data_IF_089933017991
#
_entry.id   IF_089933017991
#
_cell.length_a   1.000
_cell.length_b   1.000
_cell.length_c   1.000
_cell.angle_alpha   90.00
_cell.angle_beta   90.00
_cell.angle_gamma   90.00
#
_symmetry.space_group_name_H-M   'P 1'
#
loop_
_entity.id
_entity.type
_entity.pdbx_description
1 polymer ?
#
# COMPACT_ATOMS: atom_id res chain seq x y z
N UNK A 1 -28.18 -31.92 72.24
CA UNK A 1 -27.74 -32.87 71.55
C UNK A 1 -28.61 -33.17 70.10
N UNK A 2 -28.12 -32.70 69.01
CA UNK A 2 -28.93 -32.91 67.38
C UNK A 2 -27.56 -34.13 66.90
N UNK A 3 -28.80 -35.32 66.77
CA UNK A 3 -27.78 -35.95 66.12
C UNK A 3 -28.76 -35.96 64.72
N UNK A 4 -26.95 -36.08 63.91
CA UNK A 4 -27.55 -36.13 62.25
C UNK A 4 -27.56 -37.34 61.92
N UNK A 5 -28.59 -37.79 61.88
CA UNK A 5 -28.74 -38.98 60.21
C UNK A 5 -28.03 -39.06 59.44
N UNK A 6 -26.99 -40.27 59.48
CA UNK A 6 -26.33 -40.48 58.19
C UNK A 6 -27.32 -41.40 57.30
N UNK A 7 -27.89 -40.75 56.27
CA UNK A 7 -28.33 -41.57 55.30
C UNK A 7 -27.63 -42.53 54.88
N UNK A 8 -27.44 -43.58 55.10
CA UNK A 8 -26.21 -44.89 54.48
C UNK A 8 -27.43 -45.54 53.55
N UNK A 9 -27.31 -45.25 52.60
CA UNK A 9 -27.16 -45.77 50.99
C UNK A 9 -27.14 -47.49 51.37
N UNK A 10 -27.88 -48.32 51.55
CA UNK A 10 -27.90 -49.52 51.88
C UNK A 10 -28.31 -50.29 50.80
N UNK A 11 -27.96 -49.80 49.63
CA UNK A 11 -28.16 -50.69 47.66
C UNK A 11 -26.69 -51.23 47.94
N UNK A 12 -26.74 -52.40 48.01
CA UNK A 12 -25.20 -53.17 47.04
C UNK A 12 -25.09 -52.79 46.20
N UNK A 13 -23.55 -51.64 45.87
CA UNK A 13 -22.96 -51.82 44.68
C UNK A 13 -22.16 -52.63 44.18
N UNK A 14 -22.56 -52.92 43.10
CA UNK A 14 -22.45 -53.85 41.97
C UNK A 14 -21.00 -54.42 41.93
N UNK A 15 -20.69 -55.70 41.74
CA UNK A 15 -19.22 -55.72 41.75
C UNK A 15 -18.32 -55.22 40.72
N UNK A 16 -18.91 -54.82 39.69
CA UNK A 16 -18.24 -54.57 38.79
C UNK A 16 -17.96 -52.79 38.24
N UNK A 17 -18.75 -52.33 39.18
CA UNK A 17 -18.67 -50.33 39.82
C UNK A 17 -17.04 -50.56 40.27
N UNK A 18 -16.89 -51.41 41.06
CA UNK A 18 -15.90 -51.00 41.89
C UNK A 18 -14.43 -51.31 40.84
N UNK A 19 -14.58 -51.96 39.86
CA UNK A 19 -13.50 -52.20 39.22
C UNK A 19 -12.58 -50.88 38.51
N UNK A 20 -11.63 -50.90 38.12
CA UNK A 20 -10.99 -49.40 37.36
C UNK A 20 -12.12 -49.48 35.92
N UNK A 21 -12.61 -49.87 35.32
CA UNK A 21 -13.31 -49.68 34.37
C UNK A 21 -14.39 -48.81 34.85
N UNK A 22 -15.33 -49.28 35.91
CA UNK A 22 -16.50 -49.25 36.70
C UNK A 22 -16.30 -47.48 36.85
N UNK A 23 -15.35 -47.71 37.38
CA UNK A 23 -15.29 -45.91 38.26
C UNK A 23 -14.22 -45.06 37.26
N UNK A 24 -14.15 -45.67 35.74
CA UNK A 24 -13.59 -44.60 35.10
C UNK A 24 -15.03 -44.17 34.08
N UNK A 25 -15.81 -44.96 34.42
CA UNK A 25 -17.78 -44.62 33.59
C UNK A 25 -17.93 -43.96 34.69
N UNK A 26 -18.06 -44.14 35.78
CA UNK A 26 -18.56 -43.28 36.55
C UNK A 26 -18.14 -42.31 36.58
N UNK A 27 -16.77 -41.52 37.08
CA UNK A 27 -16.13 -40.40 36.30
C UNK A 27 -16.46 -39.92 35.30
N UNK A 28 -16.54 -40.56 33.97
CA UNK A 28 -16.82 -39.76 32.38
C UNK A 28 -18.52 -39.47 32.77
N UNK A 29 -19.50 -40.40 33.19
CA UNK A 29 -20.85 -39.80 33.73
C UNK A 29 -21.34 -39.01 33.98
N UNK A 30 -20.15 -38.57 35.32
CA UNK A 30 -20.08 -37.75 36.35
C UNK A 30 -19.51 -36.33 35.54
N UNK A 31 -18.28 -36.62 35.99
CA UNK A 31 -17.49 -35.20 35.74
C UNK A 31 -16.78 -34.89 34.14
N UNK A 32 -16.62 -36.16 33.97
CA UNK A 32 -16.31 -36.30 32.44
C UNK A 32 -16.88 -35.35 31.54
N UNK A 33 -18.28 -35.62 31.25
CA UNK A 33 -19.20 -34.99 30.59
C UNK A 33 -19.33 -33.30 30.50
N UNK A 34 -19.22 -32.81 31.23
CA UNK A 34 -18.94 -31.24 32.07
C UNK A 34 -17.24 -30.75 30.68
N UNK A 35 -16.30 -32.06 31.14
CA UNK A 35 -14.64 -31.84 30.49
C UNK A 35 -14.68 -31.94 28.71
N UNK A 36 -15.59 -32.81 28.42
CA UNK A 36 -15.66 -33.12 27.14
C UNK A 36 -16.57 -32.35 26.58
N UNK A 37 -17.64 -31.54 27.13
CA UNK A 37 -18.61 -30.38 26.39
C UNK A 37 -18.11 -29.41 26.43
N UNK A 38 -16.95 -29.00 27.32
CA UNK A 38 -16.30 -28.00 27.26
C UNK A 38 -14.73 -27.61 25.98
N UNK A 39 -14.36 -28.72 26.41
CA UNK A 39 -13.32 -28.92 24.82
C UNK A 39 -13.72 -29.15 23.64
N UNK A 40 -15.15 -29.51 23.45
CA UNK A 40 -15.81 -29.23 21.94
C UNK A 40 -16.32 -28.06 22.19
N UNK A 41 -17.24 -27.22 22.85
CA UNK A 41 -16.76 -25.76 23.31
C UNK A 41 -15.89 -25.12 22.35
N UNK A 42 -14.42 -25.14 23.31
CA UNK A 42 -13.36 -24.79 22.49
C UNK A 42 -13.08 -25.31 20.96
N UNK A 43 -13.02 -26.23 20.61
CA UNK A 43 -13.02 -26.60 19.45
C UNK A 43 -13.83 -26.01 18.19
N UNK A 44 -15.33 -25.86 18.59
CA UNK A 44 -16.37 -24.95 17.77
C UNK A 44 -15.84 -23.87 17.76
N UNK A 45 -15.39 -22.90 18.68
CA UNK A 45 -14.78 -21.75 19.04
C UNK A 45 -13.91 -21.72 18.34
N UNK A 46 -12.85 -22.61 17.74
CA UNK A 46 -11.16 -22.93 17.24
C UNK A 46 -11.60 -22.66 15.66
N UNK A 47 -12.94 -23.33 15.07
CA UNK A 47 -13.42 -23.82 14.18
C UNK A 47 -14.32 -22.34 13.51
N UNK A 48 -15.55 -21.54 14.74
CA UNK A 48 -15.85 -20.51 14.05
C UNK A 48 -14.55 -19.16 13.64
N UNK A 49 -13.76 -18.82 14.82
CA UNK A 49 -12.30 -18.49 14.56
C UNK A 49 -11.88 -18.56 13.10
N UNK A 50 -11.57 -19.69 12.62
CA UNK A 50 -11.35 -20.31 11.55
C UNK A 50 -11.89 -19.52 10.35
N UNK A 51 -13.62 -19.84 10.19
CA UNK A 51 -14.25 -19.41 9.66
C UNK A 51 -14.22 -17.69 9.04
N UNK A 52 -14.38 -17.13 9.95
CA UNK A 52 -14.07 -15.90 10.31
C UNK A 52 -12.95 -15.16 9.82
N UNK A 53 -11.69 -15.74 9.71
CA UNK A 53 -10.39 -15.63 9.18
C UNK A 53 -10.11 -15.98 7.74
N UNK A 54 -10.74 -16.77 7.18
CA UNK A 54 -11.18 -17.11 6.18
C UNK A 54 -11.71 -16.21 5.03
N UNK A 55 -12.64 -15.83 5.54
CA UNK A 55 -13.58 -14.76 4.85
C UNK A 55 -12.71 -13.34 5.24
N UNK A 56 -12.07 -12.80 6.40
CA UNK A 56 -11.39 -11.93 6.03
C UNK A 56 -10.22 -11.81 5.12
N UNK A 57 -9.80 -12.86 4.73
CA UNK A 57 -8.63 -13.50 4.09
C UNK A 57 -8.70 -13.30 2.19
N UNK A 58 -10.32 -13.92 1.97
CA UNK A 58 -10.72 -13.06 0.98
C UNK A 58 -11.33 -11.96 0.29
N UNK A 59 -12.28 -11.16 1.63
CA UNK A 59 -12.12 -9.90 1.37
C UNK A 59 -11.01 -8.98 0.80
N UNK A 60 -9.77 -9.05 2.27
CA UNK A 60 -8.48 -8.36 1.98
C UNK A 60 -8.08 -8.66 0.57
N UNK A 61 -8.10 -9.77 -0.06
CA UNK A 61 -7.60 -10.49 -1.33
C UNK A 61 -8.78 -9.34 -2.45
N UNK A 62 -9.59 -9.34 -2.38
CA UNK A 62 -10.44 -8.59 -3.25
C UNK A 62 -10.42 -7.41 -3.24
N UNK A 63 -10.27 -6.50 -1.93
CA UNK A 63 -9.61 -5.41 -2.21
C UNK A 63 -8.45 -5.27 -2.74
N UNK A 64 -7.57 -6.06 -2.53
CA UNK A 64 -6.24 -5.88 -2.87
C UNK A 64 -6.81 -5.63 -4.39
N UNK A 65 -7.15 -6.49 -5.34
CA UNK A 65 -7.03 -7.11 -6.51
C UNK A 65 -7.95 -5.91 -6.86
N UNK A 66 -8.85 -5.20 -6.30
CA UNK A 66 -9.84 -4.02 -6.65
C UNK A 66 -8.95 -2.51 -6.90
N UNK A 67 -8.13 -2.39 -6.06
CA UNK A 67 -7.35 -1.33 -5.63
C UNK A 67 -6.43 -1.63 -6.67
N UNK A 68 -5.94 -2.88 -7.03
CA UNK A 68 -4.74 -2.82 -8.07
C UNK A 68 -5.54 -2.46 -9.65
N UNK A 69 -6.32 -3.12 -9.79
CA UNK A 69 -7.17 -2.54 -11.15
C UNK A 69 -7.35 -1.24 -11.20
N UNK A 70 -7.76 -0.58 -10.01
CA UNK A 70 -7.97 1.07 -10.54
C UNK A 70 -6.53 1.64 -10.32
N UNK A 71 -5.36 1.04 -10.06
CA UNK A 71 -3.79 1.70 -10.04
C UNK A 71 -3.76 1.10 -12.02
N UNK A 72 -4.05 -0.03 -12.08
CA UNK A 72 -3.46 -0.17 -13.53
C UNK A 72 -4.64 0.79 -14.69
N UNK A 73 -5.57 0.58 -14.14
CA UNK A 73 -6.39 1.89 -15.16
C UNK A 73 -5.52 3.48 -15.35
N UNK A 74 -4.89 3.63 -14.21
CA UNK A 74 -4.61 4.54 -14.57
C UNK A 74 -2.62 4.72 -15.16
N UNK A 75 -2.19 3.67 -15.68
CA UNK A 75 -1.29 3.47 -16.33
C UNK A 75 -1.36 3.59 -17.14
N UNK A 76 -2.39 3.42 -18.33
CA UNK A 76 -2.53 4.33 -19.76
C UNK A 76 -2.68 5.90 -19.74
N UNK A 77 -3.09 6.30 -18.51
CA UNK A 77 -3.05 7.86 -17.96
C UNK A 77 -1.86 8.12 -18.05
N UNK A 78 -0.98 7.19 -17.01
CA UNK A 78 0.45 8.09 -17.13
C UNK A 78 1.27 8.00 -18.31
N UNK A 79 1.47 6.72 -18.69
CA UNK A 79 1.90 6.83 -20.37
C UNK A 79 1.64 7.72 -21.38
N UNK A 80 0.53 7.76 -21.72
CA UNK A 80 -0.28 9.10 -22.19
C UNK A 80 0.33 10.70 -21.71
N UNK A 81 0.00 10.79 -20.73
CA UNK A 81 0.75 11.86 -19.97
C UNK A 81 2.41 12.32 -20.30
N UNK A 82 3.46 11.20 -19.94
CA UNK A 82 4.44 11.26 -20.25
C UNK A 82 4.87 11.55 -21.30
N UNK A 83 3.81 10.54 -22.89
CA UNK A 83 4.30 10.68 -24.06
C UNK A 83 3.56 12.52 -24.55
N UNK A 84 2.99 13.16 -23.92
CA UNK A 84 2.93 14.66 -23.98
C UNK A 84 3.59 14.94 -23.79
N UNK A 85 4.25 14.96 -22.80
CA UNK A 85 5.22 16.01 -21.99
C UNK A 85 6.40 15.62 -23.03
N UNK A 86 6.95 14.38 -23.36
CA UNK A 86 8.17 14.29 -23.76
C UNK A 86 7.46 15.44 -25.66
N UNK A 87 6.53 15.22 -26.13
CA UNK A 87 6.50 16.00 -27.64
C UNK A 87 6.66 17.43 -26.88
N UNK A 88 5.97 17.86 -25.58
CA UNK A 88 6.26 19.33 -25.64
C UNK A 88 7.54 20.03 -25.16
N UNK A 89 8.25 18.85 -24.93
CA UNK A 89 9.46 19.53 -24.56
C UNK A 89 10.37 19.54 -25.87
N UNK A 90 9.95 18.29 -26.92
CA UNK A 90 10.76 18.31 -28.41
C UNK A 90 10.50 19.81 -29.16
N UNK A 91 9.02 19.77 -28.74
CA UNK A 91 8.13 21.32 -29.43
C UNK A 91 9.49 23.01 -28.99
N UNK A 92 8.94 22.74 -26.94
CA UNK A 92 10.45 23.78 -26.66
C UNK A 92 11.30 24.12 -27.34
N UNK A 93 12.75 22.84 -27.59
CA UNK A 93 13.77 22.95 -27.95
C UNK A 93 14.11 23.19 -29.28
N UNK A 94 13.05 22.73 -30.49
CA UNK A 94 12.96 23.28 -31.67
C UNK A 94 12.12 24.70 -31.78
N UNK A 95 11.32 25.32 -30.84
CA UNK A 95 10.72 26.39 -31.61
C UNK A 95 12.20 27.58 -30.65
N UNK A 96 13.03 27.44 -29.56
CA UNK A 96 13.97 28.13 -29.07
C UNK A 96 15.23 28.60 -29.84
N UNK A 97 15.44 27.19 -31.07
CA UNK A 97 16.44 27.68 -32.29
C UNK A 97 16.73 29.04 -33.05
N UNK A 98 14.87 29.43 -33.37
CA UNK A 98 15.03 30.63 -34.27
C UNK A 98 15.26 31.70 -33.57
N UNK A 99 15.02 32.18 -32.16
CA UNK A 99 14.56 33.31 -31.10
C UNK A 99 16.09 33.91 -31.64
N UNK A 100 16.91 33.53 -30.88
CA UNK A 100 18.27 33.71 -31.23
C UNK A 100 18.74 33.87 -32.50
N UNK A 101 18.84 33.79 -33.32
CA UNK A 101 19.18 34.38 -34.76
C UNK A 101 18.42 35.68 -35.42
N UNK A 102 17.31 35.43 -35.08
CA UNK A 102 15.94 36.46 -34.66
C UNK A 102 16.48 38.01 -33.99
N UNK A 103 16.83 37.40 -32.91
CA UNK A 103 17.28 38.57 -32.27
C UNK A 103 18.78 39.29 -32.71
N UNK A 104 19.57 38.45 -33.02
CA UNK A 104 20.97 38.97 -33.38
C UNK A 104 20.59 39.81 -34.77
N UNK A 105 19.48 39.33 -35.77
CA UNK A 105 19.83 40.22 -36.78
C UNK A 105 18.97 41.67 -36.44
N UNK A 106 18.07 41.29 -35.09
CA UNK A 106 17.11 42.69 -35.37
C UNK A 106 18.41 43.49 -34.58
N UNK A 107 19.51 42.93 -33.57
CA UNK A 107 20.45 43.65 -32.78
C UNK A 107 21.06 44.45 -33.69
N UNK A 108 21.62 43.56 -34.76
CA UNK A 108 22.12 44.20 -36.39
C UNK A 108 22.01 45.60 -36.45
N UNK A 109 20.50 45.36 -37.05
CA UNK A 109 19.64 46.56 -37.66
C UNK A 109 19.59 47.84 -36.73
N UNK A 110 20.30 48.07 -35.68
CA UNK A 110 19.90 48.98 -34.31
C UNK A 110 21.02 49.24 -34.22
N UNK A 111 22.37 48.65 -34.83
CA UNK A 111 23.69 49.29 -34.33
C UNK A 111 24.13 50.18 -35.23
N UNK A 112 24.87 51.34 -35.16
CA UNK A 112 25.55 52.21 -35.95
C UNK A 112 26.71 51.32 -36.47
N UNK A 113 26.69 51.71 -37.94
CA UNK A 113 27.74 50.94 -39.08
C UNK A 113 29.33 50.85 -38.33
N UNK A 114 29.44 51.67 -37.60
CA UNK A 114 30.87 51.86 -37.31
C UNK A 114 31.06 50.83 -35.34
N UNK A 115 30.28 49.97 -35.33
CA UNK A 115 30.36 49.23 -34.26
C UNK A 115 30.05 47.73 -34.32
N UNK A 116 31.52 47.41 -33.59
CA UNK A 116 31.73 45.93 -34.19
C UNK A 116 31.42 45.28 -32.41
N UNK A 117 31.00 43.86 -32.45
CA UNK A 117 31.09 43.30 -31.43
C UNK A 117 32.09 42.56 -31.59
N UNK A 118 32.89 42.59 -29.93
CA UNK A 118 33.68 41.66 -29.69
C UNK A 118 33.26 40.44 -28.94
N UNK A 119 32.42 40.47 -28.13
CA UNK A 119 31.87 39.21 -27.32
C UNK A 119 30.42 39.13 -27.28
N UNK A 120 29.50 38.45 -27.63
CA UNK A 120 28.30 38.13 -27.18
C UNK A 120 28.06 36.78 -26.61
N UNK A 121 27.51 36.62 -25.45
CA UNK A 121 27.10 35.59 -24.86
C UNK A 121 25.61 35.60 -24.22
N UNK A 122 24.87 34.93 -25.12
CA UNK A 122 23.22 34.44 -24.97
C UNK A 122 23.23 33.02 -24.06
N UNK A 123 22.80 33.47 -22.39
CA UNK A 123 22.39 32.11 -21.75
C UNK A 123 20.60 32.26 -21.17
N UNK A 124 20.47 31.17 -21.05
CA UNK A 124 19.00 31.00 -20.69
C UNK A 124 18.63 32.18 -18.89
N UNK A 125 19.31 32.93 -18.18
CA UNK A 125 18.98 33.85 -17.75
C UNK A 125 19.69 35.83 -17.63
N UNK A 126 20.99 35.26 -18.65
CA UNK A 126 21.77 36.70 -18.87
C UNK A 126 22.17 37.07 -20.50
N UNK A 127 21.89 38.50 -21.22
CA UNK A 127 22.56 38.30 -21.97
C UNK A 127 23.27 39.14 -21.95
N UNK A 128 24.96 38.87 -22.21
CA UNK A 128 26.01 39.76 -22.53
C UNK A 128 26.53 40.15 -23.63
N UNK A 129 26.73 41.37 -23.73
CA UNK A 129 27.12 41.78 -24.89
C UNK A 129 28.01 42.72 -24.80
N UNK A 130 29.50 42.45 -25.53
CA UNK A 130 30.51 43.62 -25.78
C UNK A 130 31.38 44.00 -26.78
N UNK A 131 31.43 45.15 -27.10
CA UNK A 131 31.67 45.75 -28.47
C UNK A 131 32.28 47.10 -28.52
N UNK A 132 32.54 47.62 -29.11
CA UNK A 132 33.90 48.57 -29.54
C UNK A 132 32.91 49.54 -30.64
N UNK A 133 33.12 50.93 -30.55
CA UNK A 133 32.58 52.04 -31.74
C UNK A 133 33.62 52.71 -31.91
N UNK A 134 33.56 52.69 -33.58
CA UNK A 134 34.99 54.26 -33.67
C UNK A 134 34.84 55.58 -33.58
N UNK A 135 33.89 56.00 -32.49
CA UNK A 135 33.88 57.46 -32.53
C UNK A 135 33.99 57.96 -30.96
N UNK A 136 34.92 58.52 -30.75
CA UNK A 136 35.88 59.20 -31.34
C UNK A 136 37.22 59.49 -30.46
N UNK A 137 38.60 59.30 -30.85
CA UNK A 137 39.65 60.62 -30.68
C UNK A 137 39.28 61.28 -29.27
#
# INVERSE_FOLDING_TARGET
MSVRSVELNLFPKEPWERGAIGQLLTWVLSVGRYVVVFTEAIVISAFLYRFGLDRSLTDLRASVKNKQAQVTSFGDLESSFRLIQAKLDLVKSVTDQPRVATALTILGKMMPTDAVLTNVTINQKQVVIEGVVASQT
#
